data_IF_105496849233
#
_entry.id   IF_105496849233
#
_cell.length_a   1.000
_cell.length_b   1.000
_cell.length_c   1.000
_cell.angle_alpha   90.00
_cell.angle_beta   90.00
_cell.angle_gamma   90.00
#
_symmetry.space_group_name_H-M   'P 1'
#
loop_
_entity.id
_entity.type
_entity.pdbx_description
1 polymer ?
#
# COMPACT_ATOMS: atom_id res chain seq x y z
N UNK A 1 -14.76 -4.49 4.21
CA UNK A 1 -13.05 -4.77 4.51
C UNK A 1 -12.55 -5.11 2.60
N UNK A 2 -11.42 -4.65 2.62
CA UNK A 2 -10.36 -5.03 1.21
C UNK A 2 -11.15 -6.15 0.69
N UNK A 3 -11.23 -7.34 1.30
CA UNK A 3 -11.24 -8.84 0.61
C UNK A 3 -13.35 -9.13 0.35
N UNK A 4 -14.09 -8.58 0.67
CA UNK A 4 -15.45 -7.97 0.45
C UNK A 4 -15.43 -7.74 -1.15
N UNK A 5 -14.77 -6.39 -1.26
CA UNK A 5 -14.53 -5.65 -2.65
C UNK A 5 -13.73 -6.24 -3.65
N UNK A 6 -12.94 -6.90 -3.11
CA UNK A 6 -11.38 -7.74 -3.92
C UNK A 6 -12.43 -8.65 -4.60
N UNK A 7 -12.87 -9.63 -3.76
CA UNK A 7 -13.54 -10.76 -4.55
C UNK A 7 -14.93 -10.61 -5.56
N UNK A 8 -15.15 -9.60 -5.09
CA UNK A 8 -16.63 -9.18 -5.76
C UNK A 8 -16.41 -8.43 -6.93
N UNK A 9 -15.18 -8.19 -7.64
CA UNK A 9 -14.44 -7.35 -8.71
C UNK A 9 -14.90 -5.92 -8.77
N UNK A 10 -14.50 -5.24 -7.46
CA UNK A 10 -15.50 -3.71 -7.54
C UNK A 10 -14.45 -2.97 -6.99
N UNK A 11 -13.14 -3.64 -7.35
CA UNK A 11 -12.00 -2.56 -7.01
C UNK A 11 -10.95 -2.24 -8.63
N UNK A 12 -11.30 -0.86 -8.58
CA UNK A 12 -10.77 -0.86 -10.32
C UNK A 12 -9.03 0.06 -9.74
N UNK A 13 -8.82 0.55 -8.67
CA UNK A 13 -7.92 1.57 -8.89
C UNK A 13 -7.28 1.88 -7.16
N UNK A 14 -6.34 1.51 -6.25
CA UNK A 14 -6.25 1.39 -5.06
C UNK A 14 -4.90 2.11 -4.82
N UNK A 15 -5.37 3.16 -3.87
CA UNK A 15 -4.32 3.67 -3.22
C UNK A 15 -3.18 3.15 -1.75
N UNK A 16 -1.81 2.74 -2.02
CA UNK A 16 -1.52 2.29 -1.04
C UNK A 16 -0.91 2.66 -0.32
N UNK A 17 -1.17 3.23 0.86
CA UNK A 17 -0.73 4.28 1.72
C UNK A 17 -1.35 3.91 3.61
N UNK A 18 0.18 4.06 4.27
CA UNK A 18 -0.47 3.49 5.82
C UNK A 18 -0.98 4.66 6.52
N UNK A 19 -1.25 4.70 7.94
CA UNK A 19 -1.56 5.72 8.56
C UNK A 19 -1.83 4.68 10.07
N UNK A 20 -1.38 5.55 11.18
CA UNK A 20 -1.53 5.02 12.18
C UNK A 20 -2.47 5.80 13.23
N UNK A 21 -3.35 5.74 14.06
CA UNK A 21 -4.59 6.19 14.33
C UNK A 21 -6.03 6.42 13.84
N UNK A 22 -6.72 7.10 14.01
CA UNK A 22 -7.96 7.27 13.91
C UNK A 22 -8.36 8.80 13.76
N UNK A 23 -9.36 9.48 12.39
CA UNK A 23 -9.57 10.41 12.67
C UNK A 23 -10.37 10.50 13.92
N UNK A 24 -10.39 12.02 14.39
CA UNK A 24 -9.45 13.62 14.02
C UNK A 24 -7.74 12.94 14.03
N UNK A 25 -7.71 12.33 14.78
CA UNK A 25 -6.20 11.92 15.00
C UNK A 25 -5.45 10.60 14.89
N UNK A 26 -4.81 10.87 13.28
CA UNK A 26 -3.94 10.33 12.67
C UNK A 26 -2.52 10.53 12.49
N UNK A 27 -1.50 9.57 11.82
CA UNK A 27 -0.37 10.13 11.44
C UNK A 27 -0.45 9.30 9.79
N UNK A 28 -0.04 10.09 8.73
CA UNK A 28 0.84 9.66 7.52
C UNK A 28 1.60 8.40 7.75
N UNK A 29 2.30 7.40 8.15
CA UNK A 29 3.26 6.64 8.23
C UNK A 29 3.85 5.65 6.96
N UNK A 30 5.33 5.16 6.72
CA UNK A 30 5.58 4.40 5.92
C UNK A 30 4.56 3.66 5.61
N UNK A 31 4.33 3.09 4.16
CA UNK A 31 3.05 1.70 3.97
C UNK A 31 3.50 0.37 4.64
N UNK A 32 4.65 0.42 5.72
CA UNK A 32 5.49 -0.75 5.94
C UNK A 32 5.04 -0.67 7.95
N UNK A 33 4.92 0.57 8.38
CA UNK A 33 5.04 1.20 9.69
C UNK A 33 3.88 1.77 9.97
N UNK A 34 2.38 1.29 9.36
CA UNK A 34 1.00 1.78 10.23
C UNK A 34 0.37 0.42 10.41
N UNK A 35 -0.86 0.97 11.05
CA UNK A 35 -2.21 -0.06 11.56
C UNK A 35 -2.90 -0.81 10.99
N UNK A 36 -2.33 -0.93 9.41
CA UNK A 36 -2.68 -1.72 8.01
C UNK A 36 -1.75 -2.82 7.81
N UNK A 37 -1.57 -4.18 8.05
CA UNK A 37 -0.95 -4.91 7.11
C UNK A 37 -1.25 -4.79 6.25
N UNK A 38 -0.62 -4.18 4.88
CA UNK A 38 -0.25 -4.08 3.66
C UNK A 38 0.24 -5.29 2.79
N UNK A 39 0.63 -6.29 3.49
CA UNK A 39 1.09 -7.49 3.05
C UNK A 39 0.24 -8.54 2.74
N UNK A 40 -0.66 -8.28 3.89
CA UNK A 40 -2.09 -8.80 3.81
C UNK A 40 -2.90 -8.47 2.79
N UNK A 41 -3.21 -6.87 2.62
CA UNK A 41 -3.72 -6.53 1.79
C UNK A 41 -3.36 -7.16 0.53
N UNK A 42 -2.47 -6.84 -0.15
CA UNK A 42 -1.36 -7.27 -1.17
C UNK A 42 -1.90 -8.78 -1.15
N UNK A 43 -2.01 -9.50 -0.58
CA UNK A 43 -2.55 -11.03 -1.07
C UNK A 43 -3.59 -11.57 -0.75
N UNK A 44 -4.71 -10.33 -0.52
CA UNK A 44 -5.60 -10.65 -0.62
C UNK A 44 -6.05 -9.80 -2.09
N UNK A 45 -5.48 -8.87 -2.53
CA UNK A 45 -5.76 -8.25 -3.70
C UNK A 45 -5.17 -9.56 -4.89
N UNK A 46 -3.67 -10.05 -4.82
CA UNK A 46 -3.68 -11.38 -5.62
C UNK A 46 -4.67 -12.11 -6.06
N UNK A 47 -4.51 -13.02 -4.79
CA UNK A 47 -5.73 -14.19 -4.41
C UNK A 47 -7.09 -14.07 -4.86
N UNK A 48 -7.82 -12.59 -5.39
CA UNK A 48 -8.55 -12.59 -6.03
C UNK A 48 -8.22 -11.98 -7.17
N UNK A 49 -7.40 -12.09 -7.84
CA UNK A 49 -7.20 -12.01 -8.97
C UNK A 49 -7.36 -10.41 -9.65
N UNK A 50 -6.64 -9.38 -8.70
CA UNK A 50 -6.99 -8.04 -9.03
C UNK A 50 -6.22 -7.71 -9.97
N UNK A 51 -7.03 -6.88 -11.02
CA UNK A 51 -6.57 -6.46 -12.60
C UNK A 51 -6.44 -4.87 -12.52
N UNK A 52 -6.71 -4.08 -11.78
CA UNK A 52 -7.01 -2.86 -11.89
C UNK A 52 -4.99 -2.45 -11.50
N UNK A 53 -5.37 -0.78 -11.01
CA UNK A 53 -4.27 -0.14 -10.64
C UNK A 53 -3.71 0.23 -9.25
N UNK A 54 -2.83 -0.30 -9.21
CA UNK A 54 -1.95 0.15 -7.76
C UNK A 54 -0.79 1.05 -7.36
N UNK A 55 -1.30 2.20 -6.51
CA UNK A 55 -0.17 3.19 -6.94
C UNK A 55 0.25 3.61 -5.24
N UNK A 56 1.70 4.16 -4.81
CA UNK A 56 1.82 4.97 -3.93
C UNK A 56 0.99 6.22 -3.80
N UNK A 57 0.40 6.43 -2.44
CA UNK A 57 -0.48 7.52 -2.43
C UNK A 57 0.30 9.15 -1.48
N UNK A 58 0.45 8.84 -0.26
CA UNK A 58 1.00 9.61 0.75
C UNK A 58 2.01 8.35 1.42
N UNK A 59 3.47 9.54 1.37
CA UNK A 59 4.61 8.93 2.21
C UNK A 59 5.59 9.56 3.41
N UNK A 60 5.85 9.52 4.69
CA UNK A 60 6.37 10.84 5.28
C UNK A 60 7.36 11.61 4.76
N UNK A 61 7.29 13.01 5.45
CA UNK A 61 8.93 13.64 5.16
C UNK A 61 10.17 13.11 4.96
N UNK A 62 10.87 12.61 4.47
CA UNK A 62 12.31 11.83 4.39
C UNK A 62 13.36 13.10 4.41
N UNK A 63 14.32 12.91 5.36
CA UNK A 63 15.04 14.21 5.53
C UNK A 63 16.20 14.02 4.72
N UNK A 64 16.10 15.12 3.25
CA UNK A 64 17.60 14.53 2.29
C UNK A 64 17.14 15.44 0.96
N UNK A 65 18.24 16.27 0.00
CA UNK A 65 18.10 16.35 -1.00
C UNK A 65 16.73 15.95 -1.99
N UNK A 66 16.32 15.25 -1.92
CA UNK A 66 15.08 14.85 -2.60
C UNK A 66 13.47 13.95 -2.04
N UNK A 67 13.45 15.27 -0.78
CA UNK A 67 12.06 13.88 0.21
C UNK A 67 11.23 13.14 -0.64
N UNK A 68 10.55 14.23 -1.49
CA UNK A 68 9.41 13.29 -2.47
C UNK A 68 9.59 12.43 -3.24
N UNK A 69 10.80 12.35 -3.83
CA UNK A 69 10.98 11.12 -4.70
C UNK A 69 12.03 10.16 -3.90
N UNK A 70 12.23 10.39 -2.51
CA UNK A 70 12.67 9.16 -2.19
C UNK A 70 11.96 8.37 -0.90
N UNK A 71 11.16 9.25 -0.71
CA UNK A 71 9.58 8.68 -0.39
C UNK A 71 8.90 7.72 -1.06
N UNK A 72 8.73 7.82 -2.02
CA UNK A 72 8.14 7.27 -3.35
C UNK A 72 8.79 6.20 -3.95
N UNK A 73 9.90 6.44 -4.25
CA UNK A 73 10.75 5.24 -4.06
C UNK A 73 10.96 4.34 -2.99
N UNK A 74 10.68 4.42 -2.21
CA UNK A 74 10.91 3.47 -0.59
C UNK A 74 9.40 2.95 -1.38
N UNK A 75 8.15 3.46 -1.07
CA UNK A 75 6.80 3.02 -1.31
C UNK A 75 6.85 2.10 -2.68
N UNK A 76 7.34 2.19 -3.99
CA UNK A 76 7.43 1.65 -4.96
C UNK A 76 8.46 0.52 -4.97
N UNK A 77 9.38 0.42 -4.40
CA UNK A 77 10.59 -0.63 -3.69
C UNK A 77 9.77 -1.75 -3.08
N UNK A 78 9.26 -0.80 -2.38
CA UNK A 78 8.22 -2.10 -0.85
C UNK A 78 7.21 -2.87 -1.87
N UNK A 79 6.36 -1.85 -2.38
CA UNK A 79 5.33 -2.23 -3.11
C UNK A 79 5.83 -3.27 -3.93
N UNK A 80 6.83 -3.51 -5.09
CA UNK A 80 7.39 -4.27 -6.12
C UNK A 80 7.75 -5.43 -5.03
N UNK A 81 8.23 -5.70 -3.90
CA UNK A 81 8.87 -6.38 -3.80
C UNK A 81 7.67 -7.55 -2.28
N UNK A 82 6.46 -6.69 -2.65
CA UNK A 82 5.83 -7.21 -1.97
C UNK A 82 4.50 -8.00 -2.87
N UNK A 83 4.26 -7.26 -4.24
CA UNK A 83 3.46 -8.21 -5.18
C UNK A 83 4.53 -9.62 -5.88
N UNK A 84 5.89 -9.40 -5.71
CA UNK A 84 7.02 -10.44 -6.25
C UNK A 84 6.97 -11.40 -5.05
N UNK A 85 6.49 -11.53 -4.16
CA UNK A 85 6.12 -12.16 -3.05
C UNK A 85 4.56 -13.01 -3.03
N UNK A 86 3.98 -12.27 -3.06
CA UNK A 86 3.03 -12.96 -3.46
C UNK A 86 2.47 -13.66 -4.69
N UNK A 87 3.28 -13.28 -5.62
CA UNK A 87 3.10 -14.31 -7.07
C UNK A 87 4.16 -15.79 -6.61
N UNK A 88 5.22 -15.52 -5.58
CA UNK A 88 5.72 -16.88 -5.10
C UNK A 88 4.84 -17.71 -4.26
N UNK A 89 4.42 -17.73 -3.59
CA UNK A 89 3.20 -18.36 -2.68
C UNK A 89 2.00 -19.17 -2.86
#
# INVERSE_FOLDING_TARGET
>A
TVDRYSSAGKLAYVHLRNVQGKVPHYHEMFVDDGDTDMLEVIRILYKNGFDGVLIPDHTPLIECAAPWHAGMAHALGWMRAAIMMAERS
#
